data_IF_631395354561
#
_entry.id   IF_631395354561
#
_cell.length_a   1.000
_cell.length_b   1.000
_cell.length_c   1.000
_cell.angle_alpha   90.00
_cell.angle_beta   90.00
_cell.angle_gamma   90.00
#
_symmetry.space_group_name_H-M   'P 1'
#
loop_
_entity.id
_entity.type
_entity.pdbx_description
1 polymer ?
#
# COMPACT_ATOMS: atom_id res chain seq x y z
N UNK A 1 -2.44 -73.18 28.73
CA UNK A 1 -1.63 -72.25 29.43
C UNK A 1 -1.35 -71.19 28.29
N UNK A 2 -1.80 -70.85 27.76
CA UNK A 2 -1.68 -69.13 27.93
C UNK A 2 -0.17 -68.34 27.66
N UNK A 3 0.29 -67.60 26.56
CA UNK A 3 -0.14 -66.41 26.05
C UNK A 3 0.80 -66.36 24.41
N UNK A 4 0.35 -65.51 23.38
CA UNK A 4 -0.22 -64.83 22.80
C UNK A 4 1.12 -63.40 23.12
N UNK A 5 1.39 -62.97 22.47
CA UNK A 5 2.15 -61.26 21.99
C UNK A 5 3.02 -61.40 21.08
N UNK A 6 2.47 -61.05 19.45
CA UNK A 6 2.14 -59.88 18.87
C UNK A 6 3.49 -59.01 18.69
N UNK A 7 3.68 -58.73 17.27
CA UNK A 7 4.65 -57.85 16.33
C UNK A 7 4.71 -56.48 16.99
N UNK A 8 6.11 -55.97 16.53
CA UNK A 8 5.66 -54.66 16.12
C UNK A 8 7.33 -54.30 15.69
N UNK A 9 7.51 -54.13 14.47
CA UNK A 9 8.14 -53.44 13.34
C UNK A 9 7.36 -52.03 13.48
N UNK A 10 8.32 -51.00 14.48
CA UNK A 10 7.81 -49.76 14.28
C UNK A 10 8.20 -49.27 13.18
N UNK A 11 7.65 -48.79 11.64
CA UNK A 11 7.99 -48.62 11.08
C UNK A 11 7.96 -46.66 11.36
N UNK A 12 9.24 -46.52 11.13
CA UNK A 12 9.13 -44.65 11.31
C UNK A 12 8.79 -43.54 10.19
N UNK A 13 7.50 -43.77 10.65
CA UNK A 13 6.71 -42.59 9.52
C UNK A 13 7.51 -40.89 9.67
N UNK A 14 8.81 -40.69 9.21
CA UNK A 14 8.87 -39.73 8.92
C UNK A 14 7.72 -38.91 7.81
N UNK A 15 6.82 -38.78 8.58
CA UNK A 15 5.95 -37.39 7.80
C UNK A 15 6.92 -36.17 7.75
N UNK A 16 7.40 -36.47 6.38
CA UNK A 16 7.80 -34.80 5.23
C UNK A 16 6.84 -34.35 5.27
N UNK A 17 6.96 -33.53 5.97
CA UNK A 17 6.21 -32.40 6.28
C UNK A 17 6.78 -31.10 5.06
N UNK A 18 6.78 -31.50 3.84
CA UNK A 18 7.48 -30.57 2.95
C UNK A 18 6.79 -29.59 3.12
N UNK A 19 6.98 -28.39 3.75
CA UNK A 19 6.25 -27.17 3.61
C UNK A 19 7.32 -27.02 2.26
N UNK A 20 6.31 -26.73 0.98
CA UNK A 20 6.58 -26.72 0.04
C UNK A 20 6.83 -24.45 -0.61
N UNK A 21 8.67 -25.05 -0.52
CA UNK A 21 8.43 -23.66 -1.27
C UNK A 21 7.40 -23.01 -2.20
N UNK A 22 6.51 -21.99 -2.30
CA UNK A 22 5.47 -21.58 -2.69
C UNK A 22 6.06 -20.97 -4.06
N UNK A 23 5.92 -21.22 -5.12
CA UNK A 23 6.78 -21.42 -5.91
C UNK A 23 5.84 -19.74 -6.43
N UNK A 24 6.95 -18.62 -6.59
CA UNK A 24 6.55 -17.05 -6.98
C UNK A 24 6.02 -17.60 -8.41
N UNK A 25 4.39 -16.30 -8.51
CA UNK A 25 3.78 -15.91 -9.45
C UNK A 25 4.88 -15.94 -10.71
N UNK A 26 3.69 -16.67 -11.97
CA UNK A 26 4.34 -16.36 -13.28
C UNK A 26 4.24 -14.57 -13.69
N UNK A 27 5.45 -14.17 -13.02
CA UNK A 27 4.80 -12.89 -13.81
C UNK A 27 4.14 -12.14 -15.17
N UNK A 28 4.54 -13.48 -16.30
CA UNK A 28 4.61 -13.26 -17.66
C UNK A 28 3.52 -13.32 -17.64
N UNK A 29 2.58 -14.01 -16.82
CA UNK A 29 1.11 -14.45 -16.87
C UNK A 29 0.27 -12.95 -16.34
N UNK A 30 0.60 -12.30 -15.29
CA UNK A 30 -0.09 -11.60 -14.46
C UNK A 30 -0.37 -10.11 -15.27
N UNK A 31 -1.54 -9.43 -15.73
CA UNK A 31 -1.51 -8.42 -16.32
C UNK A 31 -0.99 -6.94 -15.48
N UNK A 32 0.32 -6.30 -16.13
CA UNK A 32 0.62 -5.03 -15.38
C UNK A 32 0.10 -4.01 -15.79
N UNK A 33 -0.67 -2.87 -14.35
CA UNK A 33 -0.78 -2.34 -14.55
C UNK A 33 -0.10 -0.73 -14.42
N UNK A 34 0.07 0.07 -15.54
CA UNK A 34 0.76 1.01 -15.05
C UNK A 34 0.07 2.63 -14.01
N UNK A 35 0.70 2.79 -13.18
CA UNK A 35 0.06 3.82 -12.00
C UNK A 35 1.01 4.92 -11.81
N UNK A 36 0.76 6.04 -12.01
CA UNK A 36 1.64 7.20 -11.53
C UNK A 36 1.37 7.75 -10.00
N UNK A 37 2.28 7.30 -9.58
CA UNK A 37 2.39 8.11 -8.15
C UNK A 37 2.98 8.98 -8.06
N UNK A 38 2.47 10.36 -7.32
CA UNK A 38 2.76 11.49 -7.85
C UNK A 38 2.72 12.06 -6.48
N UNK A 39 3.68 13.17 -6.16
CA UNK A 39 4.02 14.39 -4.82
C UNK A 39 2.93 14.91 -4.61
N UNK A 40 2.55 14.42 -3.56
CA UNK A 40 0.72 15.59 -3.35
C UNK A 40 0.81 16.75 -2.51
N UNK A 41 2.11 17.46 -1.91
CA UNK A 41 2.56 18.50 -1.56
C UNK A 41 1.77 18.36 -0.01
N UNK A 42 0.81 19.50 0.46
CA UNK A 42 0.04 19.75 1.18
C UNK A 42 -1.68 19.37 1.16
N UNK A 43 -1.70 18.40 0.79
CA UNK A 43 -3.46 17.99 0.47
C UNK A 43 -4.02 17.12 1.15
N UNK A 44 -4.43 17.35 2.71
CA UNK A 44 -4.98 16.79 3.15
C UNK A 44 -6.97 16.76 3.07
N UNK A 45 -7.10 15.89 3.50
CA UNK A 45 -8.21 15.37 3.18
C UNK A 45 -9.85 16.80 3.90
N UNK A 46 -9.36 17.81 4.65
CA UNK A 46 -10.13 18.52 4.82
C UNK A 46 -9.95 19.83 3.64
N UNK A 47 -8.91 19.69 2.80
CA UNK A 47 -8.78 20.47 1.89
C UNK A 47 -8.90 20.52 0.84
N UNK A 48 -9.08 18.84 0.41
CA UNK A 48 -9.96 17.78 -1.18
C UNK A 48 -11.25 18.46 -0.87
N UNK A 49 -11.71 17.98 0.41
CA UNK A 49 -13.26 18.11 0.91
C UNK A 49 -13.92 19.68 0.55
N UNK A 50 -12.76 20.54 1.02
CA UNK A 50 -13.31 22.43 1.33
C UNK A 50 -13.69 22.65 -0.33
N UNK A 51 -14.67 22.93 -0.77
CA UNK A 51 -15.09 22.94 -2.09
C UNK A 51 -14.96 24.65 -2.14
N UNK A 52 -14.68 25.60 -1.70
CA UNK A 52 -13.97 26.92 -1.73
C UNK A 52 -12.42 26.77 -2.25
N UNK A 53 -11.81 25.90 -1.88
CA UNK A 53 -10.18 25.23 -2.43
C UNK A 53 -9.82 24.78 -2.78
N UNK A 54 -11.02 23.43 -3.10
CA UNK A 54 -10.76 22.17 -4.31
C UNK A 54 -11.82 22.13 -4.82
N UNK A 55 -11.68 22.41 -5.90
CA UNK A 55 -13.27 22.36 -6.93
C UNK A 55 -13.26 21.02 -7.27
N UNK A 56 -12.62 19.79 -7.04
CA UNK A 56 -13.37 18.50 -6.76
C UNK A 56 -14.48 18.27 -5.66
N UNK A 57 -14.26 19.07 -4.53
CA UNK A 57 -14.70 19.16 -4.05
C UNK A 57 -16.45 18.37 -3.57
N UNK A 58 -16.89 19.14 -4.46
CA UNK A 58 -18.37 19.05 -5.49
C UNK A 58 -18.61 17.44 -6.15
N UNK A 59 -17.95 17.41 -6.98
CA UNK A 59 -17.52 15.87 -7.73
C UNK A 59 -17.10 14.54 -6.57
N UNK A 60 -16.74 14.76 -5.56
CA UNK A 60 -16.51 13.90 -4.69
C UNK A 60 -18.03 13.77 -4.16
N UNK A 61 -18.90 14.72 -3.85
CA UNK A 61 -20.10 14.38 -2.75
C UNK A 61 -21.44 14.19 -4.08
N UNK A 62 -20.74 13.70 -5.46
CA UNK A 62 -21.69 13.47 -6.43
C UNK A 62 -21.13 12.10 -6.61
N UNK A 63 -20.12 11.24 -6.15
CA UNK A 63 -20.06 10.27 -6.24
C UNK A 63 -18.64 10.04 -7.06
N UNK A 64 -17.85 11.24 -7.68
CA UNK A 64 -16.55 11.22 -8.29
C UNK A 64 -15.29 11.21 -7.69
N UNK A 65 -14.86 9.89 -8.57
CA UNK A 65 -13.22 9.64 -7.72
C UNK A 65 -12.30 10.63 -8.01
N UNK A 66 -11.16 10.72 -7.26
CA UNK A 66 -10.30 11.25 -7.54
C UNK A 66 -9.62 10.99 -9.23
N UNK A 67 -9.66 9.07 -9.05
CA UNK A 67 -8.88 9.06 -10.11
C UNK A 67 -9.66 9.47 -11.43
N UNK A 68 -10.71 9.55 -11.38
CA UNK A 68 -11.59 9.88 -12.62
C UNK A 68 -11.38 11.11 -12.94
N UNK A 69 -10.71 12.46 -12.52
CA UNK A 69 -10.58 13.84 -12.66
C UNK A 69 -9.38 13.74 -12.90
N UNK A 70 -8.40 12.86 -11.67
CA UNK A 70 -7.16 13.36 -11.74
C UNK A 70 -5.64 12.15 -12.93
N UNK A 71 -6.47 11.09 -13.10
CA UNK A 71 -5.39 10.08 -13.30
C UNK A 71 -4.26 10.44 -14.43
N UNK A 72 -4.84 11.06 -15.72
CA UNK A 72 -4.35 11.67 -16.76
C UNK A 72 -3.01 12.95 -15.97
N UNK A 73 -3.56 13.68 -15.26
CA UNK A 73 -2.59 14.43 -14.56
C UNK A 73 -2.25 14.74 -13.57
N UNK A 74 -1.86 13.49 -13.25
CA UNK A 74 -1.20 13.52 -11.92
C UNK A 74 0.52 13.47 -11.63
N UNK A 75 0.90 13.30 -13.15
CA UNK A 75 2.02 13.56 -13.59
C UNK A 75 2.61 15.15 -13.17
N UNK A 76 1.65 16.20 -13.86
CA UNK A 76 1.26 17.73 -14.07
C UNK A 76 1.17 18.05 -12.58
N UNK A 77 0.57 17.45 -11.81
CA UNK A 77 0.08 17.53 -10.22
C UNK A 77 1.76 17.86 -9.33
N UNK A 78 2.13 16.36 -9.88
CA UNK A 78 3.70 16.08 -8.85
C UNK A 78 4.62 17.33 -9.46
N UNK A 79 4.37 17.49 -10.40
CA UNK A 79 5.74 18.68 -10.97
C UNK A 79 5.40 20.16 -10.51
N UNK A 80 3.99 20.28 -10.42
CA UNK A 80 3.26 21.71 -9.76
C UNK A 80 3.47 21.85 -8.21
N UNK A 81 3.98 21.01 -7.30
CA UNK A 81 3.85 20.67 -6.24
C UNK A 81 5.46 20.44 -5.62
N UNK A 82 6.08 20.12 -6.78
CA UNK A 82 8.12 19.96 -6.16
C UNK A 82 8.48 21.53 -7.10
N UNK A 83 7.78 21.96 -7.94
CA UNK A 83 8.16 23.45 -8.30
C UNK A 83 7.79 24.46 -7.13
N UNK A 84 6.55 24.05 -6.06
CA UNK A 84 6.42 25.33 -5.44
C UNK A 84 4.98 26.31 -6.25
N UNK A 85 4.49 26.16 -7.19
CA UNK A 85 3.74 26.68 -8.18
C UNK A 85 2.24 25.96 -7.26
N UNK A 86 1.98 24.91 -6.58
CA UNK A 86 0.80 24.70 -5.94
C UNK A 86 0.91 24.16 -4.54
N UNK A 87 0.67 24.24 -3.88
CA UNK A 87 0.60 23.87 -2.17
C UNK A 87 1.94 23.39 -1.56
N UNK A 88 2.63 23.66 -2.11
CA UNK A 88 3.98 23.21 -0.91
C UNK A 88 4.90 24.28 -0.23
N UNK A 89 4.66 24.45 1.08
CA UNK A 89 4.98 25.75 1.25
C UNK A 89 6.82 25.21 1.39
N UNK A 90 7.52 24.07 1.76
CA UNK A 90 8.71 23.69 1.71
C UNK A 90 9.43 22.66 0.36
N UNK A 91 9.89 23.37 -0.90
CA UNK A 91 10.31 22.87 -1.70
C UNK A 91 11.15 22.07 -1.49
N UNK A 92 11.44 20.52 -1.60
CA UNK A 92 12.79 19.36 -1.77
C UNK A 92 13.30 19.86 -3.23
N UNK A 93 14.48 20.51 -3.44
CA UNK A 93 15.34 20.76 -4.61
C UNK A 93 15.49 19.59 -5.04
N UNK A 94 15.44 19.17 -6.30
CA UNK A 94 15.95 17.91 -7.02
C UNK A 94 14.45 16.48 -6.76
N UNK A 95 13.83 16.69 -6.00
CA UNK A 95 12.49 15.69 -5.33
C UNK A 95 12.25 15.83 -7.31
N UNK A 96 11.60 14.27 -7.27
CA UNK A 96 11.22 14.07 -8.48
C UNK A 96 9.32 14.35 -8.51
N UNK A 97 8.73 14.88 -9.33
CA UNK A 97 7.44 15.35 -9.19
C UNK A 97 6.27 13.85 -9.17
N UNK A 98 6.75 12.93 -9.88
CA UNK A 98 5.86 11.82 -10.25
C UNK A 98 7.00 10.25 -10.57
N UNK A 99 6.20 9.26 -10.22
CA UNK A 99 7.09 8.12 -10.41
C UNK A 99 5.97 6.72 -10.81
N UNK A 100 6.19 6.78 -12.24
CA UNK A 100 5.20 5.76 -13.21
C UNK A 100 5.68 4.53 -12.69
N UNK A 101 5.24 3.56 -11.83
CA UNK A 101 5.02 2.16 -11.29
C UNK A 101 3.68 1.52 -12.32
N UNK A 102 5.04 0.35 -12.28
CA UNK A 102 4.13 -1.13 -13.08
C UNK A 102 3.46 -1.85 -11.99
N UNK A 103 2.10 -2.23 -11.50
CA UNK A 103 1.78 -2.79 -10.61
C UNK A 103 0.95 -4.66 -11.31
N UNK A 104 1.61 -5.51 -10.56
CA UNK A 104 1.02 -6.73 -11.11
C UNK A 104 0.38 -7.44 -9.74
N UNK A 105 -0.86 -8.59 -9.60
CA UNK A 105 -1.19 -8.99 -8.98
C UNK A 105 -1.04 -10.56 -9.27
N UNK A 106 -1.22 -11.51 -8.84
CA UNK A 106 -1.54 -12.77 -8.32
C UNK A 106 -2.15 -13.46 -7.19
N UNK A 107 -2.46 -14.38 -7.35
CA UNK A 107 -2.72 -15.18 -5.68
C UNK A 107 -2.49 -16.94 -6.00
N UNK A 108 -2.86 -17.45 -5.18
CA UNK A 108 -2.47 -19.09 -4.97
C UNK A 108 -3.80 -19.53 -4.26
N UNK A 109 -4.97 -18.93 -4.16
CA UNK A 109 -6.38 -18.93 -3.26
C UNK A 109 -5.78 -19.24 -2.12
N UNK A 110 -4.12 -18.99 -1.21
CA UNK A 110 -3.81 -18.76 0.29
C UNK A 110 -3.29 -17.44 0.59
N UNK A 111 -2.46 -17.48 -0.44
CA UNK A 111 -1.41 -16.03 -0.53
C UNK A 111 -2.01 -14.95 -1.98
N UNK A 112 -2.21 -13.98 -1.89
CA UNK A 112 -2.05 -12.62 -2.47
C UNK A 112 -0.72 -11.91 -2.64
N UNK A 113 -0.29 -12.26 -4.31
CA UNK A 113 1.17 -11.57 -4.40
C UNK A 113 1.36 -10.03 -5.20
N UNK A 114 1.65 -9.57 -4.77
CA UNK A 114 2.03 -8.19 -5.73
C UNK A 114 2.82 -7.85 -6.15
N UNK A 115 3.43 -7.05 -7.15
CA UNK A 115 4.72 -6.96 -7.63
C UNK A 115 4.25 -5.44 -8.03
N UNK A 116 5.83 -4.69 -7.99
CA UNK A 116 5.64 -3.16 -8.10
C UNK A 116 7.09 -3.28 -8.29
N UNK A 117 7.11 -2.49 -10.02
CA UNK A 117 8.43 -1.90 -10.86
C UNK A 117 8.32 -1.06 -11.23
N UNK A 118 9.20 -0.04 -11.12
CA UNK A 118 9.45 1.44 -11.43
C UNK A 118 11.61 1.83 -11.68
N UNK A 119 11.64 2.64 -12.78
CA UNK A 119 12.75 3.35 -12.78
C UNK A 119 13.31 4.30 -11.34
N UNK A 120 14.47 4.03 -10.90
CA UNK A 120 14.74 4.75 -9.72
C UNK A 120 14.92 6.75 -10.18
N UNK A 121 13.93 7.28 -9.50
CA UNK A 121 13.94 8.95 -9.90
C UNK A 121 15.23 9.33 -9.89
N UNK A 122 15.91 10.63 -10.12
CA UNK A 122 16.83 11.24 -9.58
C UNK A 122 16.33 11.47 -8.27
N UNK A 123 17.44 12.09 -7.94
CA UNK A 123 17.66 12.39 -5.87
C UNK A 123 18.39 13.37 -5.64
N UNK A 124 18.97 13.11 -4.80
CA UNK A 124 20.12 14.09 -4.27
C UNK A 124 19.64 15.11 -3.24
N UNK A 125 18.45 14.97 -2.81
CA UNK A 125 17.79 15.90 -1.47
C UNK A 125 18.64 14.78 -0.14
N UNK A 126 18.74 16.48 0.37
CA UNK A 126 19.38 16.18 2.26
C UNK A 126 18.13 14.50 2.83
N UNK A 127 19.26 13.86 3.30
CA UNK A 127 18.23 12.31 3.69
C UNK A 127 17.95 12.43 5.30
N UNK A 128 16.16 12.86 4.77
CA UNK A 128 15.73 12.79 6.45
C UNK A 128 15.70 11.20 6.99
N UNK A 129 15.51 10.35 6.17
CA UNK A 129 15.31 8.89 6.53
C UNK A 129 17.21 8.28 5.68
N UNK A 130 18.08 8.17 6.91
CA UNK A 130 19.44 7.85 6.78
C UNK A 130 19.94 6.54 6.39
N UNK A 131 18.63 5.54 7.23
CA UNK A 131 18.91 4.28 6.79
C UNK A 131 18.35 3.84 5.22
N UNK A 132 16.85 4.38 5.18
CA UNK A 132 15.91 3.80 3.94
C UNK A 132 15.83 4.62 2.70
N UNK A 133 17.06 4.68 1.90
CA UNK A 133 16.99 5.60 0.59
C UNK A 133 15.34 5.15 -0.27
N UNK A 134 14.45 4.17 0.14
CA UNK A 134 12.79 3.89 -0.53
C UNK A 134 12.47 3.11 0.45
N UNK A 135 11.51 3.30 0.74
CA UNK A 135 10.25 2.35 1.36
C UNK A 135 9.31 2.94 0.32
N UNK A 136 8.45 1.62 0.43
CA UNK A 136 6.56 1.23 -0.27
C UNK A 136 6.00 0.89 0.76
N UNK A 137 5.22 1.21 0.82
CA UNK A 137 3.46 1.23 2.02
C UNK A 137 2.70 0.87 0.56
N UNK A 138 2.06 -0.25 1.29
CA UNK A 138 0.67 -0.69 0.60
C UNK A 138 -1.05 -0.48 1.20
N UNK A 139 -1.83 -0.02 1.07
CA UNK A 139 -2.61 0.09 2.08
C UNK A 139 -4.06 -0.70 1.01
N UNK A 140 -4.93 -1.27 1.96
CA UNK A 140 -5.97 -1.80 1.70
C UNK A 140 -7.25 -1.76 2.27
N UNK A 141 -8.40 -1.90 1.74
CA UNK A 141 -9.89 -1.21 2.34
C UNK A 141 -10.90 -1.70 1.72
N UNK A 142 -12.03 -2.18 2.93
CA UNK A 142 -12.88 -3.35 2.56
C UNK A 142 -14.71 -2.29 1.63
N UNK A 143 -14.51 -1.01 2.03
CA UNK A 143 -15.58 -0.39 1.48
C UNK A 143 -16.39 0.06 2.81
N UNK A 144 -15.81 0.17 3.97
CA UNK A 144 -16.11 0.46 5.25
C UNK A 144 -16.13 1.55 5.76
N UNK A 145 -14.92 2.36 4.83
CA UNK A 145 -14.79 3.55 5.36
C UNK A 145 -15.40 4.57 4.35
N UNK A 146 -15.97 6.05 4.86
CA UNK A 146 -16.38 6.47 3.94
C UNK A 146 -16.03 7.49 2.86
N UNK A 147 -16.37 7.39 1.89
CA UNK A 147 -16.21 7.40 0.58
C UNK A 147 -14.40 6.83 0.18
N UNK A 148 -13.82 6.03 1.16
CA UNK A 148 -12.60 5.57 0.81
C UNK A 148 -12.76 4.75 -0.90
N UNK A 149 -13.89 4.17 -1.36
CA UNK A 149 -13.71 3.82 -2.81
C UNK A 149 -13.65 5.64 -3.85
N UNK A 150 -13.65 6.38 -3.62
CA UNK A 150 -13.80 7.62 -4.46
C UNK A 150 -12.24 8.36 -3.75
N UNK A 151 -11.79 8.32 -3.19
CA UNK A 151 -10.42 9.23 -2.49
C UNK A 151 -9.17 8.04 -1.97
N UNK A 152 -9.66 6.93 -1.84
CA UNK A 152 -8.11 5.95 -1.65
C UNK A 152 -7.87 6.10 -0.40
N UNK A 153 -6.46 6.03 -0.24
CA UNK A 153 -5.81 6.37 0.63
C UNK A 153 -5.72 7.74 1.39
N UNK A 154 -6.61 8.45 0.94
CA UNK A 154 -6.60 9.91 1.21
C UNK A 154 -7.53 9.98 3.00
N UNK A 155 -8.59 9.27 3.00
CA UNK A 155 -9.65 9.31 4.31
C UNK A 155 -8.51 9.19 5.18
N UNK A 156 -7.12 8.90 4.81
CA UNK A 156 -6.04 8.68 6.37
C UNK A 156 -5.13 10.16 6.52
N UNK A 157 -5.28 10.74 5.59
CA UNK A 157 -4.23 12.30 4.90
C UNK A 157 -4.96 13.45 5.82
N UNK A 158 -4.71 13.96 7.31
CA UNK A 158 -5.04 14.80 8.06
C UNK A 158 -4.48 16.02 7.93
N UNK A 159 -4.73 17.08 8.54
CA UNK A 159 -3.15 18.25 8.48
C UNK A 159 -2.95 18.93 9.45
N UNK A 160 -3.54 17.87 10.31
CA UNK A 160 -2.47 17.96 11.90
C UNK A 160 -1.49 17.10 11.55
N UNK A 161 -1.66 15.98 10.92
CA UNK A 161 -0.60 15.07 10.87
C UNK A 161 0.57 15.25 11.39
N UNK A 162 1.29 14.71 11.88
CA UNK A 162 2.91 14.97 12.26
C UNK A 162 3.90 14.89 10.76
N UNK A 163 4.40 15.83 10.64
CA UNK A 163 5.36 16.86 9.58
C UNK A 163 4.79 17.12 8.84
N UNK A 164 2.72 17.24 8.79
CA UNK A 164 2.22 18.59 7.79
C UNK A 164 2.87 19.61 8.57
N UNK A 165 2.27 20.71 7.52
CA UNK A 165 2.62 21.84 8.52
C UNK A 165 1.89 22.49 9.45
N UNK A 166 0.49 21.78 9.76
CA UNK A 166 -0.54 22.66 11.12
C UNK A 166 -0.18 21.44 11.84
N UNK A 167 0.78 20.32 12.02
CA UNK A 167 0.82 19.42 12.89
C UNK A 167 1.93 19.56 14.06
N UNK A 168 1.36 19.97 15.17
CA UNK A 168 1.81 20.37 16.37
C UNK A 168 2.02 18.90 17.20
N UNK A 169 1.77 17.70 17.13
CA UNK A 169 2.28 16.23 17.91
C UNK A 169 2.76 15.52 16.66
N UNK A 170 4.12 14.99 17.30
CA UNK A 170 4.74 14.25 16.94
C UNK A 170 4.44 12.82 16.75
N UNK A 171 3.45 12.36 17.71
CA UNK A 171 2.83 11.18 17.39
C UNK A 171 1.53 11.00 16.90
N UNK A 172 1.07 12.13 16.49
CA UNK A 172 -0.21 12.37 15.82
C UNK A 172 0.07 11.45 14.07
N UNK A 173 -0.38 9.96 14.42
CA UNK A 173 0.11 10.21 12.70
C UNK A 173 -1.19 10.18 12.14
N UNK A 174 -0.76 9.25 10.65
CA UNK A 174 -2.35 9.17 9.63
C UNK A 174 -3.73 8.44 10.66
N UNK A 175 -4.72 8.66 10.42
CA UNK A 175 -5.96 7.69 11.16
C UNK A 175 -7.16 8.05 10.26
N UNK A 176 -8.23 7.39 10.51
CA UNK A 176 -9.19 7.69 9.62
C UNK A 176 -10.26 8.13 11.14
N UNK A 177 -10.95 9.12 10.33
CA UNK A 177 -12.14 9.89 11.37
C UNK A 177 -13.22 8.74 11.76
N UNK A 178 -13.51 8.08 13.38
CA UNK A 178 -14.73 6.90 13.62
C UNK A 178 -14.02 5.90 13.45
N UNK A 179 -12.39 5.50 12.93
CA UNK A 179 -11.90 4.55 12.71
C UNK A 179 -11.65 3.56 13.93
N UNK A 180 -12.18 1.89 13.47
CA UNK A 180 -12.86 1.02 14.58
C UNK A 180 -12.17 -0.24 13.66
N UNK A 181 -11.43 -1.19 14.17
CA UNK A 181 -10.10 -2.52 13.35
C UNK A 181 -11.65 -3.38 13.91
N UNK A 182 -12.67 -3.21 15.30
CA UNK A 182 -13.69 -4.38 14.80
C UNK A 182 -14.93 -4.19 14.23
N UNK A 183 -14.94 -3.04 14.01
CA UNK A 183 -15.93 -2.46 13.23
C UNK A 183 -15.79 -2.84 11.62
N UNK A 184 -14.68 -3.18 11.27
CA UNK A 184 -13.83 -3.18 10.03
C UNK A 184 -13.58 -1.60 9.19
N UNK A 185 -13.55 -0.72 10.36
CA UNK A 185 -13.31 0.74 9.46
C UNK A 185 -11.39 0.90 9.78
N UNK A 186 -11.04 0.27 8.68
CA UNK A 186 -9.62 0.70 8.90
C UNK A 186 -8.78 0.43 7.40
N UNK A 187 -8.01 1.10 7.22
CA UNK A 187 -7.03 0.14 6.33
C UNK A 187 -6.07 -0.57 7.16
N UNK A 188 -5.87 -1.63 6.35
CA UNK A 188 -4.89 -2.68 5.92
C UNK A 188 -3.50 -2.09 5.74
N UNK A 189 -2.29 -2.09 6.54
CA UNK A 189 -1.13 -1.43 6.01
C UNK A 189 0.49 -2.68 6.08
N UNK A 190 0.45 -2.47 4.68
CA UNK A 190 1.71 -3.49 4.65
C UNK A 190 3.11 -2.80 4.06
N UNK A 191 4.36 -2.72 4.48
CA UNK A 191 5.26 -1.66 3.73
C UNK A 191 6.84 -2.47 4.20
N UNK A 192 7.26 -2.44 3.01
CA UNK A 192 8.51 -2.49 2.59
C UNK A 192 9.99 -1.57 3.04
N UNK A 193 11.23 -1.35 3.78
CA UNK A 193 12.10 -0.63 3.52
C UNK A 193 12.73 -1.09 2.87
N UNK A 194 14.14 -0.46 2.31
CA UNK A 194 15.29 -1.16 1.41
C UNK A 194 16.50 -1.44 2.52
N UNK A 195 16.31 -1.21 3.74
CA UNK A 195 17.32 -2.10 4.59
C UNK A 195 17.09 -3.29 5.18
N UNK A 196 15.81 -3.47 4.55
CA UNK A 196 15.34 -5.13 4.61
C UNK A 196 14.39 -5.03 5.75
N UNK A 197 13.39 -4.25 6.20
CA UNK A 197 12.62 -4.46 7.25
C UNK A 197 11.26 -4.32 6.45
N UNK A 198 10.49 -5.11 7.52
CA UNK A 198 9.04 -5.35 6.73
C UNK A 198 8.12 -4.73 8.03
N UNK A 199 6.56 -4.82 7.77
CA UNK A 199 5.88 -3.97 8.34
C UNK A 199 4.48 -4.08 8.52
N UNK A 200 3.72 -4.98 9.16
CA UNK A 200 2.15 -5.17 8.93
C UNK A 200 1.57 -4.79 9.86
N UNK A 201 -0.02 -4.16 9.50
CA UNK A 201 -0.60 -3.25 11.10
C UNK A 201 -1.30 -2.73 9.77
N UNK A 202 -1.75 -1.61 10.70
CA UNK A 202 -3.30 -1.00 9.81
C UNK A 202 -3.10 0.65 10.46
N UNK A 203 -3.92 1.41 9.80
CA UNK A 203 -4.69 2.97 10.37
C UNK A 203 -6.34 2.73 10.38
N UNK A 204 -6.65 3.09 11.77
CA UNK A 204 -7.43 3.42 12.19
C UNK A 204 -7.86 4.53 13.12
N UNK A 205 -8.12 4.20 13.96
CA UNK A 205 -7.83 5.77 14.95
C UNK A 205 -6.63 6.84 15.14
N UNK A 206 -5.82 5.73 14.89
CA UNK A 206 -4.37 5.65 14.72
C UNK A 206 -3.50 4.78 13.78
N UNK A 207 -2.10 4.96 13.52
CA UNK A 207 -1.38 4.05 12.70
C UNK A 207 -0.86 3.11 13.47
N UNK A 208 -0.95 1.81 13.22
CA UNK A 208 -0.03 0.81 13.95
C UNK A 208 0.36 0.13 13.14
N UNK A 209 1.70 -0.07 13.25
CA UNK A 209 2.88 -0.47 12.35
C UNK A 209 2.52 -2.42 12.37
N UNK A 210 2.59 -2.91 13.41
CA UNK A 210 2.86 -4.41 14.08
C UNK A 210 1.73 -4.70 14.03
N UNK A 211 1.73 -5.65 14.34
CA UNK A 211 1.24 -6.98 14.75
C UNK A 211 0.17 -7.92 13.98
N UNK A 212 -0.10 -7.25 12.55
CA UNK A 212 -0.87 -8.07 11.82
C UNK A 212 -0.21 -9.36 11.56
N UNK A 213 -0.64 -10.44 10.67
CA UNK A 213 -0.65 -11.63 10.71
C UNK A 213 -0.20 -11.68 9.23
N UNK A 214 -0.70 -11.38 8.35
CA UNK A 214 -1.09 -11.24 6.82
C UNK A 214 0.27 -11.52 5.78
N UNK A 215 1.45 -10.17 6.26
CA UNK A 215 2.24 -10.14 5.51
C UNK A 215 3.70 -11.63 5.62
N UNK A 216 3.91 -12.69 4.54
CA UNK A 216 4.26 -13.71 4.67
C UNK A 216 5.92 -13.13 4.58
N UNK A 217 5.74 -11.87 3.00
CA UNK A 217 6.94 -11.73 2.46
C UNK A 217 6.97 -10.38 1.90
N UNK A 218 7.84 -9.33 2.21
CA UNK A 218 8.71 -8.30 1.27
C UNK A 218 9.82 -8.34 0.88
N UNK A 219 9.85 -8.39 -0.18
CA UNK A 219 11.03 -8.26 -0.79
C UNK A 219 11.66 -7.39 -1.86
N UNK A 220 12.67 -6.51 -1.77
CA UNK A 220 12.65 -5.40 -2.83
C UNK A 220 14.33 -5.67 -3.31
N UNK A 221 14.52 -5.44 -4.71
CA UNK A 221 15.57 -5.20 -5.42
C UNK A 221 15.48 -4.07 -6.26
N UNK A 222 17.27 -4.00 -6.39
CA UNK A 222 17.47 -2.72 -7.60
C UNK A 222 18.42 -3.56 -8.65
N UNK A 223 18.04 -3.62 -9.63
CA UNK A 223 18.47 -4.30 -11.11
C UNK A 223 18.80 -3.09 -11.77
N UNK A 224 20.16 -2.42 -11.57
CA UNK A 224 20.35 -1.24 -12.53
C UNK A 224 19.51 -0.14 -12.11
N UNK A 225 18.87 0.31 -12.63
CA UNK A 225 18.05 2.06 -12.17
C UNK A 225 16.61 1.36 -12.04
N UNK A 226 16.16 0.18 -11.46
CA UNK A 226 14.68 -0.32 -11.91
C UNK A 226 14.42 -1.21 -10.73
N UNK A 227 13.78 -0.17 -9.46
CA UNK A 227 13.26 -1.06 -8.36
C UNK A 227 12.71 -2.52 -8.86
N UNK A 228 12.58 -3.38 -8.05
CA UNK A 228 11.36 -4.44 -8.27
C UNK A 228 10.80 -4.82 -6.66
N UNK A 229 9.81 -4.27 -6.22
CA UNK A 229 8.94 -4.57 -4.50
C UNK A 229 8.16 -6.13 -4.96
N UNK A 230 8.13 -7.01 -4.21
CA UNK A 230 7.03 -8.15 -4.32
C UNK A 230 6.91 -8.11 -2.51
N UNK A 231 5.64 -8.54 -2.23
CA UNK A 231 5.03 -8.81 -1.35
C UNK A 231 4.31 -9.97 -1.45
N UNK A 232 4.07 -10.53 -0.35
CA UNK A 232 3.42 -12.16 0.04
C UNK A 232 2.74 -11.63 1.17
N UNK A 233 1.24 -11.67 0.90
CA UNK A 233 0.56 -11.52 2.26
C UNK A 233 -1.10 -12.59 2.32
N UNK A 234 -1.14 -13.20 2.78
CA UNK A 234 -2.14 -14.46 2.91
C UNK A 234 -3.58 -12.89 2.92
N UNK A 235 -4.15 -14.14 1.85
CA UNK A 235 -5.35 -13.65 1.89
C UNK A 235 -6.56 -13.27 3.15
N UNK A 236 -6.17 -14.11 4.26
CA UNK A 236 -6.16 -13.76 5.76
C UNK A 236 -5.85 -13.73 6.52
N UNK A 237 -5.22 -12.49 7.76
CA UNK A 237 -4.26 -13.05 8.42
C UNK A 237 -4.98 -13.03 10.01
N UNK A 238 -5.54 -12.17 9.81
CA UNK A 238 -6.27 -11.58 11.21
C UNK A 238 -6.59 -10.19 11.73
N UNK A 239 -6.96 -9.85 13.21
CA UNK A 239 -6.84 -8.71 13.62
C UNK A 239 -5.97 -7.53 12.86
N UNK A 240 -6.88 -6.46 12.07
CA UNK A 240 -5.71 -5.73 11.40
C UNK A 240 -5.53 -5.69 9.86
N UNK A 241 -5.91 -7.31 9.64
CA UNK A 241 -5.94 -7.12 8.71
C UNK A 241 -7.08 -7.51 7.90
N UNK A 242 -7.64 -7.23 6.44
CA UNK A 242 -8.41 -7.52 5.64
C UNK A 242 -8.55 -8.60 5.05
N UNK A 243 -9.18 -9.27 5.49
CA UNK A 243 -9.94 -10.99 4.74
C UNK A 243 -10.48 -10.39 3.52
N UNK A 244 -9.84 -11.36 2.64
CA UNK A 244 -9.70 -11.13 1.01
C UNK A 244 -10.52 -12.61 0.52
N UNK A 245 -11.78 -12.39 -0.23
CA UNK A 245 -12.24 -13.34 -0.83
C UNK A 245 -12.37 -13.17 -2.83
N UNK A 246 -12.08 -14.50 -3.39
CA UNK A 246 -12.25 -14.33 -4.30
C UNK A 246 -13.75 -14.20 -4.97
N UNK A 247 -13.46 -13.52 -6.11
CA UNK A 247 -15.47 -12.72 -6.55
C UNK A 247 -15.08 -11.29 -5.37
N UNK A 248 -14.17 -10.81 -4.91
CA UNK A 248 -14.39 -9.42 -4.49
C UNK A 248 -13.41 -8.96 -4.59
N UNK A 249 -13.97 -7.15 -4.41
CA UNK A 249 -12.99 -6.36 -4.86
C UNK A 249 -13.02 -5.38 -3.67
N UNK A 250 -11.74 -4.68 -3.65
CA UNK A 250 -11.08 -4.14 -2.51
C UNK A 250 -10.45 -2.88 -2.75
N UNK A 251 -10.85 -1.81 -2.21
CA UNK A 251 -9.71 -0.32 -2.45
C UNK A 251 -8.37 -0.70 -2.29
N UNK A 252 -7.21 -0.40 -3.36
CA UNK A 252 -5.86 -0.42 -2.77
C UNK A 252 -4.99 0.90 -3.18
N UNK A 253 -4.15 1.30 -2.68
CA UNK A 253 -3.56 2.61 -2.81
C UNK A 253 -1.96 2.39 -2.50
N UNK A 254 -0.75 3.24 -2.58
CA UNK A 254 -0.14 2.70 -2.33
C UNK A 254 0.88 3.83 -1.84
N UNK A 255 2.29 4.03 -1.27
CA UNK A 255 2.97 5.24 -0.88
C UNK A 255 4.36 4.98 -1.17
N UNK A 256 5.33 5.76 -2.02
CA UNK A 256 6.89 5.37 -2.02
C UNK A 256 7.45 6.58 -1.61
N UNK A 257 8.08 6.65 -0.24
CA UNK A 257 9.44 7.80 -0.10
C UNK A 257 10.25 7.19 -0.98
N UNK A 258 10.79 7.58 -1.88
CA UNK A 258 11.99 8.04 -2.80
C UNK A 258 13.11 8.99 -2.24
N UNK A 259 14.11 8.71 -2.44
CA UNK A 259 15.49 9.92 -2.02
C UNK A 259 15.43 9.54 -0.73
N UNK A 260 15.05 8.96 0.47
CA UNK A 260 15.15 9.41 2.00
C UNK A 260 14.49 9.80 2.55
N UNK A 261 13.46 9.85 1.32
CA UNK A 261 12.24 10.88 2.31
C UNK A 261 11.66 10.12 3.25
N UNK A 262 11.11 11.02 4.65
CA UNK A 262 9.73 10.40 5.34
C UNK A 262 8.61 11.75 5.28
N UNK A 263 7.75 10.80 6.05
CA UNK A 263 6.27 11.44 6.49
C UNK A 263 5.78 12.18 5.47
N UNK A 264 5.14 13.14 5.74
CA UNK A 264 4.26 13.87 4.38
C UNK A 264 5.01 14.22 2.77
N UNK A 265 6.14 13.58 3.09
CA UNK A 265 7.25 13.80 1.60
C UNK A 265 7.52 12.33 0.68
N UNK A 266 6.33 11.83 0.92
CA UNK A 266 6.18 10.77 -0.45
C UNK A 266 5.49 10.64 -1.21
N UNK A 267 5.61 9.96 -2.45
CA UNK A 267 4.70 9.59 -3.79
C UNK A 267 3.83 9.18 -3.45
N UNK A 268 2.52 9.45 -3.88
CA UNK A 268 1.02 8.59 -3.34
C UNK A 268 0.49 8.09 -4.71
N UNK A 269 -0.15 7.42 -4.77
CA UNK A 269 -1.29 6.64 -6.06
C UNK A 269 -2.38 7.14 -6.15
N UNK A 270 -3.15 7.68 -6.62
CA UNK A 270 -4.86 7.96 -6.45
C UNK A 270 -5.19 6.59 -5.71
N UNK A 271 -6.84 6.64 -5.96
CA UNK A 271 -7.68 4.99 -4.97
C UNK A 271 -7.72 4.74 -6.52
N UNK A 272 -7.53 3.34 -6.29
CA UNK A 272 -8.11 2.04 -7.04
C UNK A 272 -8.29 0.89 -6.91
N UNK A 273 -9.49 0.21 -7.47
CA UNK A 273 -8.92 -1.43 -7.32
C UNK A 273 -8.51 -2.39 -7.38
N UNK A 274 -8.71 -3.44 -6.20
CA UNK A 274 -7.94 -4.68 -6.49
C UNK A 274 -9.25 -5.62 -6.21
N UNK A 275 -8.98 -6.18 -7.54
CA UNK A 275 -10.15 -7.57 -7.77
C UNK A 275 -9.40 -8.75 -7.32
N UNK A 276 -9.70 -9.51 -6.15
CA UNK A 276 -9.46 -11.12 -6.39
C UNK A 276 -10.27 -12.17 -6.71
N UNK A 277 -10.05 -12.31 -8.36
CA UNK A 277 -10.61 -13.23 -9.08
C UNK A 277 -12.03 -12.09 -9.60
N UNK A 278 -11.79 -10.70 -9.26
CA UNK A 278 -13.15 -10.29 -10.33
C UNK A 278 -12.55 -9.12 -11.21
N UNK A 279 -13.17 -8.45 -11.60
CA UNK A 279 -13.09 -7.12 -12.53
C UNK A 279 -12.42 -5.83 -11.78
N UNK A 280 -11.26 -5.56 -11.71
CA UNK A 280 -10.89 -4.54 -11.27
C UNK A 280 -10.06 -3.52 -11.87
N UNK A 281 -9.45 -2.30 -11.22
CA UNK A 281 -8.24 -1.68 -11.95
C UNK A 281 -6.81 -2.32 -12.33
N UNK A 282 -6.70 -3.17 -11.20
CA UNK A 282 -5.57 -4.55 -10.69
C UNK A 282 -6.33 -5.82 -10.58
N UNK A 283 -6.33 -6.71 -11.03
CA UNK A 283 -6.61 -8.38 -10.89
C UNK A 283 -5.89 -9.23 -10.50
N UNK A 284 -6.15 -9.60 -9.15
CA UNK A 284 -5.29 -10.36 -8.96
C UNK A 284 -5.52 -11.82 -9.40
N UNK A 285 -5.12 -12.47 -10.14
CA UNK A 285 -5.85 -14.01 -10.78
C UNK A 285 -5.24 -14.87 -9.77
N UNK A 286 -5.96 -15.97 -9.66
CA UNK A 286 -5.76 -17.57 -9.34
C UNK A 286 -4.42 -17.78 -10.46
N UNK A 287 -3.04 -18.53 -9.53
CA UNK A 287 -2.19 -19.22 -10.00
C UNK A 287 -1.59 -20.28 -9.83
#
# INVERSE_FOLDING_TARGET
MQKLITASAVGLVLALGAGGAMAAPDWSKAPGKKITVFYPGVSPIEWITKGTEHGGAKGLKKGESCASCHDEEAADMGKKMVTGQKIEPKVIKGKAGSIPVTVQAAHDGTNLYLRFSWKQPAGGAEKMDKDNQVKLAVMFEDNKIERANLSGCWETCHQDARTMPDGKDDKKTKYVTGGDVKGGKFYDLIQWTSKGAKHDGYVADKRVMEGGKALVDAKGEKKGDEWVVTFTRKLAGGEGDIAMAAGKTYNIGFAIHDDHTSGRFHHVSLGYTLGIDAKADITAAKQ
#
